data_IF_399430230520
#
_entry.id   IF_399430230520
#
_cell.length_a   1.000
_cell.length_b   1.000
_cell.length_c   1.000
_cell.angle_alpha   90.00
_cell.angle_beta   90.00
_cell.angle_gamma   90.00
#
_symmetry.space_group_name_H-M   'P 1'
#
loop_
_entity.id
_entity.type
_entity.pdbx_description
1 polymer ?
#
# COMPACT_ATOMS: atom_id res chain seq x y z
N UNK A 1 -22.85 -23.45 -19.27
CA UNK A 1 -22.78 -24.44 -20.54
C UNK A 1 -23.93 -25.45 -20.31
N UNK A 2 -24.80 -25.66 -21.09
CA UNK A 2 -25.75 -26.82 -21.07
C UNK A 2 -25.20 -28.74 -21.15
N UNK A 3 -24.79 -28.19 -22.34
CA UNK A 3 -24.11 -29.34 -22.41
C UNK A 3 -22.98 -29.24 -23.72
N UNK A 4 -21.93 -30.29 -23.70
CA UNK A 4 -20.79 -30.47 -25.08
C UNK A 4 -21.61 -31.85 -26.11
N UNK A 5 -20.75 -31.25 -26.99
CA UNK A 5 -21.22 -32.56 -28.02
C UNK A 5 -19.68 -32.42 -28.83
N UNK A 6 -18.95 -33.70 -29.12
CA UNK A 6 -17.81 -33.77 -30.15
C UNK A 6 -17.94 -34.93 -30.72
N UNK A 7 -17.50 -34.96 -32.55
CA UNK A 7 -18.04 -36.30 -33.05
C UNK A 7 -19.16 -36.95 -33.06
N UNK A 8 -20.71 -35.63 -33.01
CA UNK A 8 -21.72 -36.29 -32.92
C UNK A 8 -22.20 -37.13 -31.53
N UNK A 9 -20.96 -36.92 -30.43
CA UNK A 9 -21.53 -38.13 -29.81
C UNK A 9 -21.65 -36.82 -27.68
N UNK A 10 -22.26 -36.80 -27.61
CA UNK A 10 -22.54 -36.37 -25.86
C UNK A 10 -21.13 -36.22 -25.59
N UNK A 11 -20.57 -35.20 -24.57
CA UNK A 11 -19.54 -35.34 -23.67
C UNK A 11 -19.86 -34.81 -22.13
N UNK A 12 -19.02 -35.39 -21.47
CA UNK A 12 -19.05 -34.19 -19.77
C UNK A 12 -18.06 -33.53 -19.63
N UNK A 13 -16.80 -33.65 -20.54
CA UNK A 13 -15.56 -32.84 -20.49
C UNK A 13 -15.22 -33.37 -21.98
N UNK A 14 -14.37 -32.17 -22.34
CA UNK A 14 -13.82 -32.22 -24.13
C UNK A 14 -12.30 -31.41 -23.65
N UNK A 15 -11.20 -32.04 -23.42
CA UNK A 15 -9.71 -31.60 -23.56
C UNK A 15 -9.44 -30.21 -24.89
N UNK A 16 -8.27 -29.47 -25.04
CA UNK A 16 -7.69 -29.27 -26.18
C UNK A 16 -7.76 -30.10 -27.40
N UNK A 17 -8.16 -28.63 -28.97
CA UNK A 17 -7.82 -29.47 -30.00
C UNK A 17 -8.96 -30.17 -30.28
N UNK A 18 -10.08 -29.98 -29.77
CA UNK A 18 -11.05 -30.44 -30.39
C UNK A 18 -12.11 -29.39 -31.06
N UNK A 19 -12.78 -29.70 -31.79
CA UNK A 19 -14.04 -29.29 -32.89
C UNK A 19 -15.04 -29.75 -31.40
N UNK A 20 -16.09 -28.78 -31.03
CA UNK A 20 -17.19 -28.53 -29.77
C UNK A 20 -18.02 -27.98 -30.02
N UNK A 21 -19.24 -28.99 -30.09
CA UNK A 21 -20.61 -27.99 -29.79
C UNK A 21 -20.94 -27.11 -28.62
N UNK A 22 -21.01 -26.63 -28.39
CA UNK A 22 -21.28 -26.41 -26.95
C UNK A 22 -22.54 -25.63 -26.62
N UNK A 23 -24.03 -25.69 -25.86
CA UNK A 23 -25.23 -25.75 -25.90
C UNK A 23 -24.81 -24.43 -25.02
N UNK A 24 -25.29 -23.15 -24.86
CA UNK A 24 -25.32 -22.11 -24.30
C UNK A 24 -26.78 -21.88 -23.28
N UNK A 25 -26.74 -21.29 -22.27
CA UNK A 25 -28.08 -20.90 -21.36
C UNK A 25 -28.07 -19.75 -21.84
N UNK A 26 -29.03 -18.84 -21.87
CA UNK A 26 -29.02 -17.28 -21.15
C UNK A 26 -28.87 -16.89 -22.45
N UNK A 27 -27.89 -17.32 -23.87
CA UNK A 27 -27.46 -16.71 -25.05
C UNK A 27 -28.68 -17.09 -25.68
N UNK A 28 -28.86 -16.83 -26.89
CA UNK A 28 -29.48 -16.48 -28.00
C UNK A 28 -28.41 -16.83 -29.77
N UNK A 29 -28.65 -18.04 -30.39
CA UNK A 29 -28.14 -17.94 -31.79
C UNK A 29 -27.68 -16.48 -32.23
N UNK A 30 -28.14 -15.14 -32.10
CA UNK A 30 -28.00 -14.20 -32.92
C UNK A 30 -27.01 -12.92 -31.93
N UNK A 31 -27.27 -13.34 -30.95
CA UNK A 31 -26.13 -13.08 -30.06
C UNK A 31 -24.78 -13.79 -30.00
N UNK A 32 -24.48 -14.83 -30.37
CA UNK A 32 -23.16 -15.36 -30.80
C UNK A 32 -22.31 -15.44 -32.54
N UNK A 33 -21.22 -14.68 -32.93
CA UNK A 33 -21.05 -14.54 -33.93
C UNK A 33 -19.40 -15.05 -34.58
N UNK A 34 -19.05 -15.16 -35.56
CA UNK A 34 -17.79 -15.41 -35.63
C UNK A 34 -16.85 -14.61 -34.99
N UNK A 35 -15.93 -15.00 -34.22
CA UNK A 35 -14.90 -14.12 -33.88
C UNK A 35 -14.97 -13.98 -32.45
N UNK A 36 -16.39 -14.43 -31.90
CA UNK A 36 -16.67 -13.99 -30.71
C UNK A 36 -15.37 -16.08 -29.78
N UNK A 37 -15.18 -15.32 -28.04
CA UNK A 37 -14.67 -16.57 -27.64
C UNK A 37 -15.18 -16.76 -26.19
N UNK A 38 -15.35 -18.03 -25.84
CA UNK A 38 -16.03 -18.19 -24.29
C UNK A 38 -14.71 -18.54 -23.75
N UNK A 39 -14.63 -17.69 -22.60
CA UNK A 39 -13.57 -17.67 -21.56
C UNK A 39 -14.17 -17.96 -20.09
N UNK A 40 -13.40 -18.33 -19.32
CA UNK A 40 -14.15 -18.09 -18.23
C UNK A 40 -13.90 -16.60 -17.46
N UNK A 41 -14.82 -15.86 -16.54
CA UNK A 41 -14.73 -15.12 -15.79
C UNK A 41 -13.87 -15.03 -15.26
N UNK A 42 -13.24 -13.69 -15.29
CA UNK A 42 -11.83 -12.81 -14.57
C UNK A 42 -10.65 -13.68 -14.73
N UNK A 43 -10.23 -14.37 -16.05
CA UNK A 43 -9.52 -15.29 -15.71
C UNK A 43 -8.73 -14.63 -17.24
N UNK A 44 -9.04 -13.57 -17.95
CA UNK A 44 -8.26 -12.54 -18.69
C UNK A 44 -8.76 -11.79 -18.80
N UNK A 45 -7.75 -11.28 -19.31
CA UNK A 45 -7.52 -9.36 -19.62
C UNK A 45 -8.29 -9.46 -20.74
N UNK A 46 -9.14 -8.42 -20.96
CA UNK A 46 -10.18 -7.65 -22.42
C UNK A 46 -9.08 -6.85 -22.71
N UNK A 47 -8.38 -7.06 -24.15
CA UNK A 47 -7.61 -5.75 -24.45
C UNK A 47 -8.25 -5.25 -25.78
N UNK A 48 -7.57 -3.78 -25.72
CA UNK A 48 -8.07 -3.35 -26.96
C UNK A 48 -6.97 -2.49 -27.88
N UNK A 49 -5.64 -2.42 -27.18
CA UNK A 49 -4.69 -2.40 -27.70
C UNK A 49 -3.42 -3.43 -27.35
N UNK A 50 -2.51 -3.89 -28.60
CA UNK A 50 -1.50 -4.98 -28.40
C UNK A 50 -0.45 -4.03 -28.86
N UNK A 51 0.88 -5.20 -28.64
CA UNK A 51 2.12 -4.70 -28.81
C UNK A 51 2.70 -5.89 -29.86
N UNK A 52 2.98 -6.08 -30.63
CA UNK A 52 2.85 -7.15 -31.63
C UNK A 52 4.15 -7.15 -32.19
N UNK A 53 5.01 -8.00 -33.09
CA UNK A 53 6.04 -8.34 -33.63
C UNK A 53 5.60 -8.67 -34.84
N UNK A 54 5.46 -7.90 -36.25
CA UNK A 54 4.89 -8.30 -37.09
C UNK A 54 6.56 -9.04 -38.64
N UNK A 55 5.79 -9.93 -39.16
CA UNK A 55 6.60 -10.52 -40.14
C UNK A 55 6.03 -9.77 -41.57
N UNK A 56 6.68 -8.85 -42.50
CA UNK A 56 6.16 -8.59 -43.61
C UNK A 56 6.73 -9.63 -44.63
N UNK A 57 5.37 -9.70 -45.71
CA UNK A 57 6.05 -11.14 -46.54
C UNK A 57 6.88 -10.40 -47.40
N UNK A 58 7.51 -11.34 -48.46
CA UNK A 58 8.33 -10.78 -49.26
C UNK A 58 7.81 -10.41 -50.38
N UNK A 59 6.56 -10.91 -50.78
CA UNK A 59 5.93 -10.11 -52.01
C UNK A 59 5.49 -9.13 -51.46
N UNK A 60 5.44 -8.19 -50.70
CA UNK A 60 4.65 -6.95 -50.44
C UNK A 60 5.57 -6.05 -50.91
N UNK A 61 4.81 -5.21 -52.04
CA UNK A 61 5.78 -4.22 -53.31
C UNK A 61 5.74 -2.62 -52.63
N UNK A 62 5.00 -2.40 -51.18
CA UNK A 62 5.16 -1.05 -50.79
C UNK A 62 5.48 -1.44 -49.60
N UNK A 63 5.87 0.32 -48.79
CA UNK A 63 5.91 0.46 -47.36
C UNK A 63 4.44 0.03 -46.98
N UNK A 64 4.95 -0.76 -45.80
CA UNK A 64 4.00 -0.38 -44.12
C UNK A 64 4.29 0.58 -43.68
N UNK A 65 3.05 1.29 -43.48
CA UNK A 65 2.99 2.31 -42.82
C UNK A 65 1.56 2.39 -41.80
N UNK A 66 1.50 3.41 -40.94
CA UNK A 66 0.58 3.89 -40.37
C UNK A 66 -1.17 4.36 -41.40
N UNK A 67 -0.50 4.64 -42.67
CA UNK A 67 -1.74 4.55 -43.59
C UNK A 67 -2.36 3.64 -44.58
N UNK A 68 -2.58 2.73 -44.24
CA UNK A 68 -2.96 1.70 -44.32
C UNK A 68 -4.27 1.17 -43.98
N UNK A 69 -5.15 0.57 -44.58
CA UNK A 69 -6.38 0.45 -44.26
C UNK A 69 -6.00 -1.41 -43.77
N UNK A 70 -5.55 -1.14 -42.42
CA UNK A 70 -5.40 -3.37 -41.97
C UNK A 70 -6.77 -3.70 -41.54
N UNK A 71 -6.77 -4.86 -41.50
CA UNK A 71 -7.93 -5.65 -41.26
C UNK A 71 -6.96 -7.08 -40.25
N UNK A 72 -6.80 -7.38 -38.86
CA UNK A 72 -5.79 -8.11 -38.10
C UNK A 72 -7.21 -9.70 -38.08
N UNK A 73 -6.17 -10.87 -38.63
CA UNK A 73 -7.12 -11.78 -38.27
C UNK A 73 -7.01 -12.30 -36.69
N UNK A 74 -7.67 -12.35 -35.85
CA UNK A 74 -6.96 -13.38 -34.69
C UNK A 74 -8.19 -14.47 -34.18
N UNK A 75 -7.56 -15.41 -33.58
CA UNK A 75 -8.51 -16.61 -33.87
C UNK A 75 -9.32 -16.91 -34.48
N UNK A 76 -10.71 -16.59 -34.71
CA UNK A 76 -11.85 -16.66 -35.88
C UNK A 76 -12.28 -15.57 -36.53
N UNK A 77 -11.60 -14.56 -35.69
CA UNK A 77 -12.44 -13.11 -36.07
C UNK A 77 -11.78 -12.10 -36.77
N UNK A 78 -11.96 -11.53 -37.76
CA UNK A 78 -11.57 -10.26 -38.99
C UNK A 78 -12.08 -8.71 -38.01
N UNK A 79 -11.02 -8.18 -37.78
CA UNK A 79 -11.13 -6.84 -36.90
C UNK A 79 -10.35 -5.67 -37.74
N UNK A 80 -10.89 -4.78 -38.33
CA UNK A 80 -10.49 -3.64 -38.64
C UNK A 80 -9.62 -3.04 -37.45
N UNK A 81 -8.18 -2.71 -37.93
CA UNK A 81 -7.06 -2.41 -36.98
C UNK A 81 -6.45 -0.70 -37.42
N UNK A 82 -6.49 -0.21 -36.73
CA UNK A 82 -5.47 1.05 -36.90
C UNK A 82 -3.91 0.42 -35.92
N UNK A 83 -3.02 0.40 -37.43
CA UNK A 83 -1.63 0.33 -37.13
C UNK A 83 -1.23 1.02 -36.79
N UNK A 84 0.17 1.04 -36.21
CA UNK A 84 1.51 1.81 -35.75
C UNK A 84 2.21 1.19 -35.27
N UNK A 85 4.14 1.40 -36.21
CA UNK A 85 5.05 0.63 -36.70
C UNK A 85 6.01 1.02 -35.24
N UNK A 86 6.67 0.82 -34.59
CA UNK A 86 7.16 0.91 -33.55
C UNK A 86 8.74 0.82 -33.57
N UNK A 87 8.87 2.82 -33.98
CA UNK A 87 10.39 2.28 -34.23
C UNK A 87 10.00 3.95 -35.50
N UNK A 88 11.22 4.16 -35.99
CA UNK A 88 11.44 5.43 -36.87
C UNK A 88 11.13 5.33 -38.15
N UNK A 89 11.19 3.66 -39.03
CA UNK A 89 11.16 3.55 -40.67
C UNK A 89 9.43 3.10 -40.49
N UNK A 90 9.40 3.13 -41.58
CA UNK A 90 8.00 1.84 -41.99
C UNK A 90 8.74 0.57 -42.22
N UNK A 91 7.89 -0.25 -42.71
CA UNK A 91 8.31 -1.98 -42.46
C UNK A 91 8.22 -2.01 -44.54
N UNK A 92 9.40 -2.50 -45.18
CA UNK A 92 9.05 -3.21 -46.63
C UNK A 92 9.13 -4.82 -45.96
N UNK A 93 9.08 -5.36 -47.52
CA UNK A 93 9.35 -7.04 -47.77
C UNK A 93 10.40 -7.35 -47.29
N UNK A 94 9.66 -8.44 -46.00
CA UNK A 94 10.89 -8.94 -45.49
C UNK A 94 11.31 -8.79 -44.30
N UNK A 95 11.10 -7.38 -43.87
CA UNK A 95 11.01 -6.53 -42.83
C UNK A 95 10.71 -8.05 -41.87
N UNK A 96 11.44 -7.77 -40.53
CA UNK A 96 10.34 -8.31 -39.32
C UNK A 96 10.33 -6.85 -37.98
N UNK A 97 9.34 -6.36 -38.25
CA UNK A 97 9.45 -5.22 -36.98
C UNK A 97 8.06 -5.34 -35.82
N UNK A 98 8.18 -4.26 -35.13
CA UNK A 98 7.33 -4.32 -33.68
C UNK A 98 6.29 -2.96 -34.48
N UNK A 99 4.65 -3.54 -34.14
CA UNK A 99 3.70 -3.02 -34.31
C UNK A 99 2.77 -2.63 -32.99
N UNK A 100 2.53 -1.79 -32.92
CA UNK A 100 1.20 -1.53 -32.16
C UNK A 100 -0.32 -1.56 -32.60
N UNK A 101 -1.16 -2.48 -32.74
CA UNK A 101 -2.85 -2.42 -33.21
C UNK A 101 -3.70 -2.62 -31.92
N UNK A 102 -4.49 -1.06 -32.58
CA UNK A 102 -5.54 -0.50 -31.88
C UNK A 102 -7.17 -1.50 -32.60
N UNK A 103 -7.38 -2.33 -31.63
CA UNK A 103 -8.65 -3.25 -32.22
C UNK A 103 -10.03 -2.19 -31.85
N UNK A 104 -11.45 -2.60 -32.09
CA UNK A 104 -12.37 -1.93 -32.51
C UNK A 104 -13.19 -2.29 -31.61
N UNK A 105 -12.98 -3.30 -30.78
CA UNK A 105 -13.79 -4.36 -29.67
C UNK A 105 -12.68 -4.84 -28.49
N UNK A 106 -12.68 -5.12 -27.29
CA UNK A 106 -11.83 -5.87 -26.61
C UNK A 106 -11.76 -7.28 -26.84
N UNK A 107 -10.78 -7.52 -26.97
CA UNK A 107 -10.55 -9.40 -27.03
C UNK A 107 -9.71 -10.00 -25.93
N UNK A 108 -10.00 -10.99 -25.30
CA UNK A 108 -9.36 -11.97 -24.65
C UNK A 108 -7.93 -12.68 -25.40
N UNK A 109 -6.77 -11.86 -25.76
CA UNK A 109 -5.78 -12.26 -26.13
C UNK A 109 -4.56 -12.24 -24.84
N UNK A 110 -3.72 -13.18 -25.34
CA UNK A 110 -2.30 -13.34 -24.49
C UNK A 110 -1.04 -13.27 -25.42
N UNK A 111 0.24 -12.62 -24.84
CA UNK A 111 0.85 -12.86 -25.49
C UNK A 111 1.57 -14.45 -25.92
N UNK A 112 2.00 -14.32 -27.00
CA UNK A 112 1.98 -15.68 -27.74
C UNK A 112 0.99 -15.94 -28.85
N UNK A 113 -0.42 -15.17 -29.04
CA UNK A 113 -0.77 -15.28 -29.78
C UNK A 113 -1.05 -14.81 -31.23
N UNK A 114 -1.19 -15.84 -31.93
CA UNK A 114 -0.82 -15.20 -33.48
C UNK A 114 -1.56 -14.36 -33.94
N UNK A 115 -1.51 -13.56 -35.48
CA UNK A 115 -2.48 -13.25 -35.92
C UNK A 115 -1.94 -12.87 -37.87
N UNK A 116 -2.69 -13.15 -38.25
CA UNK A 116 -2.29 -12.45 -40.32
C UNK A 116 -2.85 -10.95 -40.08
N UNK A 117 -2.18 -10.36 -40.90
CA UNK A 117 -2.55 -8.41 -41.47
C UNK A 117 -2.54 -8.58 -42.46
N UNK A 118 -3.71 -8.32 -43.21
CA UNK A 118 -3.88 -7.89 -44.14
C UNK A 118 -4.58 -6.20 -44.64
N UNK A 119 -4.42 -5.34 -45.68
CA UNK A 119 -4.34 -4.47 -46.22
C UNK A 119 -5.96 -4.49 -47.25
N UNK A 120 -6.69 -3.71 -46.48
CA UNK A 120 -8.16 -3.80 -47.27
C UNK A 120 -8.40 -3.35 -48.88
N UNK A 121 -7.80 -2.11 -48.73
CA UNK A 121 -7.56 -1.24 -50.25
C UNK A 121 -7.08 -1.79 -51.05
N UNK A 122 -5.58 -2.92 -51.11
CA UNK A 122 -5.23 -3.66 -51.91
C UNK A 122 -5.56 -5.10 -51.75
N UNK A 123 -6.53 -5.25 -51.23
CA UNK A 123 -6.77 -7.13 -51.14
C UNK A 123 -5.99 -7.29 -50.88
N UNK A 124 -4.91 -7.44 -50.49
CA UNK A 124 -3.55 -8.05 -50.68
C UNK A 124 -3.25 -8.59 -48.57
N UNK A 125 -2.79 -9.62 -48.61
CA UNK A 125 -1.79 -10.09 -47.01
C UNK A 125 -0.72 -9.27 -47.42
N UNK A 126 -0.87 -8.80 -46.01
CA UNK A 126 1.28 -8.07 -45.49
C UNK A 126 2.12 -8.68 -44.69
N UNK A 127 1.37 -9.88 -44.15
CA UNK A 127 2.37 -10.46 -43.38
C UNK A 127 1.05 -11.44 -41.97
N UNK A 128 2.21 -11.39 -41.41
CA UNK A 128 2.01 -12.30 -39.93
C UNK A 128 2.59 -12.15 -38.92
N UNK A 129 2.29 -12.01 -37.50
CA UNK A 129 2.80 -11.65 -36.32
C UNK A 129 1.97 -12.40 -35.37
N UNK A 130 3.09 -12.14 -33.80
CA UNK A 130 2.52 -12.65 -32.57
C UNK A 130 2.77 -11.24 -31.69
N UNK A 131 1.72 -11.77 -30.74
CA UNK A 131 1.64 -10.51 -30.01
C UNK A 131 2.27 -10.67 -28.59
N UNK A 132 2.72 -9.86 -28.89
CA UNK A 132 4.12 -9.67 -27.67
C UNK A 132 3.34 -9.16 -25.95
N UNK A 133 2.61 -8.07 -26.04
CA UNK A 133 2.12 -7.27 -24.75
C UNK A 133 0.74 -6.74 -25.01
N UNK A 134 -0.24 -7.83 -24.40
CA UNK A 134 -1.50 -7.23 -24.57
C UNK A 134 -2.07 -5.92 -23.54
N UNK A 135 -1.59 -5.47 -22.83
CA UNK A 135 -1.93 -3.92 -22.13
C UNK A 135 -0.20 -2.95 -22.08
N UNK A 136 0.14 -2.72 -23.08
CA UNK A 136 1.41 -1.97 -23.23
C UNK A 136 0.69 -0.17 -22.23
N UNK A 137 1.75 -0.21 -21.24
CA UNK A 137 1.50 1.17 -20.68
C UNK A 137 2.89 2.11 -21.50
N UNK A 138 3.56 1.58 -22.14
CA UNK A 138 5.20 2.61 -22.25
C UNK A 138 4.22 3.51 -23.93
N UNK A 139 4.70 4.70 -24.01
CA UNK A 139 4.10 4.91 -24.95
C UNK A 139 4.66 4.66 -26.15
N UNK A 140 4.06 4.84 -27.65
CA UNK A 140 4.59 3.80 -28.99
C UNK A 140 5.90 4.47 -28.91
N UNK A 141 6.34 5.65 -29.05
CA UNK A 141 7.95 6.00 -29.12
C UNK A 141 8.94 5.66 -28.57
N UNK A 142 8.77 4.81 -27.47
CA UNK A 142 9.50 4.31 -26.50
C UNK A 142 9.32 3.01 -26.47
N UNK A 143 8.35 2.29 -26.72
CA UNK A 143 7.77 0.65 -26.82
C UNK A 143 9.14 0.08 -27.02
N UNK A 144 9.47 -1.15 -26.62
CA UNK A 144 10.60 -2.35 -27.19
C UNK A 144 10.06 -3.16 -26.21
N UNK A 145 8.75 -4.06 -27.08
CA UNK A 145 7.78 -4.81 -26.35
C UNK A 145 8.30 -6.09 -26.87
N UNK A 146 8.55 -7.26 -25.87
CA UNK A 146 8.79 -8.97 -26.49
C UNK A 146 8.03 -9.57 -24.85
N UNK A 147 8.44 -10.46 -25.12
CA UNK A 147 7.62 -11.69 -23.98
C UNK A 147 8.45 -11.29 -22.79
N UNK A 148 8.96 -10.58 -22.13
CA UNK A 148 9.49 -11.02 -21.38
C UNK A 148 8.95 -10.33 -19.77
N UNK A 149 8.25 -11.43 -18.84
CA UNK A 149 7.67 -11.07 -17.72
C UNK A 149 8.64 -10.15 -16.63
N UNK A 150 9.73 -9.99 -16.83
CA UNK A 150 10.44 -8.41 -16.08
C UNK A 150 10.45 -7.87 -16.90
N UNK A 151 10.20 -7.47 -18.43
CA UNK A 151 10.20 -6.17 -18.89
C UNK A 151 8.63 -5.56 -18.54
N UNK A 152 7.49 -6.46 -18.09
CA UNK A 152 6.49 -6.03 -17.66
C UNK A 152 6.19 -5.50 -16.45
N UNK A 153 7.52 -6.36 -15.43
CA UNK A 153 7.39 -5.43 -14.40
C UNK A 153 8.26 -4.22 -14.12
N UNK A 154 9.60 -4.20 -15.20
CA UNK A 154 10.42 -3.12 -15.09
C UNK A 154 9.24 -1.92 -15.43
N UNK A 155 8.29 -1.69 -16.59
CA UNK A 155 7.61 -0.68 -17.31
C UNK A 155 6.45 -0.24 -15.98
N UNK A 156 5.65 -0.70 -15.20
CA UNK A 156 5.10 -0.55 -14.43
C UNK A 156 5.96 -0.67 -12.93
N UNK A 157 6.84 -0.82 -12.46
CA UNK A 157 7.37 -0.55 -11.31
C UNK A 157 6.87 -1.64 -10.20
N UNK A 158 5.43 -1.38 -10.24
CA UNK A 158 4.71 -2.12 -9.42
C UNK A 158 3.77 -3.06 -9.62
N UNK A 159 3.12 -4.64 -9.41
CA UNK A 159 2.21 -5.22 -10.11
C UNK A 159 1.42 -5.97 -9.39
N UNK A 160 0.77 -6.44 -9.21
CA UNK A 160 0.23 -7.54 -8.15
C UNK A 160 0.29 -8.75 -9.18
N UNK A 161 0.77 -9.97 -8.58
CA UNK A 161 1.03 -11.21 -9.60
C UNK A 161 -0.07 -11.97 -9.92
N UNK A 162 -1.27 -11.27 -9.37
CA UNK A 162 -2.71 -12.15 -10.28
C UNK A 162 -2.84 -11.33 -11.43
N UNK A 163 -2.49 -10.15 -11.30
CA UNK A 163 -2.45 -9.20 -12.58
C UNK A 163 -1.48 -9.40 -13.56
N UNK A 164 0.02 -9.32 -12.86
CA UNK A 164 0.91 -9.77 -13.72
C UNK A 164 0.70 -10.78 -14.38
N UNK A 165 -0.35 -12.66 -14.31
CA UNK A 165 -0.32 -13.49 -14.37
C UNK A 165 -1.52 -13.44 -15.55
N UNK A 166 -2.24 -12.71 -15.57
CA UNK A 166 -3.13 -12.26 -16.25
C UNK A 166 -2.60 -11.66 -17.92
N UNK A 167 -1.73 -11.18 -17.72
CA UNK A 167 -1.20 -10.01 -18.75
C UNK A 167 -0.27 -11.00 -19.42
N UNK A 168 0.74 -11.78 -19.03
CA UNK A 168 1.97 -12.86 -19.47
C UNK A 168 1.50 -14.06 -19.54
N UNK A 169 0.42 -14.41 -18.98
CA UNK A 169 -0.02 -16.28 -18.59
C UNK A 169 0.84 -16.95 -17.53
N UNK A 170 1.96 -16.26 -17.08
CA UNK A 170 2.87 -16.81 -16.25
C UNK A 170 2.74 -16.58 -14.57
N UNK A 171 3.10 -17.38 -14.49
CA UNK A 171 2.90 -17.06 -12.77
C UNK A 171 3.73 -17.00 -12.02
N UNK A 172 3.91 -15.98 -11.41
CA UNK A 172 5.53 -15.90 -10.29
C UNK A 172 4.96 -15.43 -8.81
N UNK A 173 6.07 -16.05 -7.81
CA UNK A 173 6.18 -15.70 -6.52
C UNK A 173 6.26 -14.07 -6.54
N UNK A 174 5.51 -13.92 -5.42
CA UNK A 174 5.47 -11.84 -4.85
C UNK A 174 6.90 -12.03 -4.60
N UNK A 175 7.46 -10.39 -5.07
CA UNK A 175 9.02 -10.48 -4.12
C UNK A 175 8.50 -9.43 -2.66
N UNK A 176 7.18 -9.15 -2.42
CA UNK A 176 7.07 -8.12 -1.02
C UNK A 176 5.27 -8.26 -0.96
N UNK A 177 4.68 -8.59 0.01
CA UNK A 177 3.80 -8.75 -0.21
C UNK A 177 2.80 -9.57 -1.42
N UNK A 178 1.78 -9.35 -1.94
CA UNK A 178 1.31 -9.71 -3.37
C UNK A 178 1.97 -8.71 -4.23
N UNK A 179 3.02 -8.45 -4.64
CA UNK A 179 3.38 -7.65 -5.80
C UNK A 179 4.90 -8.47 -6.40
N UNK A 180 4.80 -8.26 -7.70
CA UNK A 180 5.58 -8.39 -7.96
C UNK A 180 6.57 -6.95 -8.30
N UNK A 181 7.65 -6.14 -8.15
CA UNK A 181 8.28 -5.38 -8.12
C UNK A 181 9.39 -5.18 -9.04
N UNK A 182 9.60 -4.32 -9.49
CA UNK A 182 10.97 -3.96 -10.14
C UNK A 182 12.07 -3.57 -9.02
N UNK A 183 13.29 -3.75 -9.14
CA UNK A 183 13.91 -3.32 -7.50
C UNK A 183 14.36 -1.73 -7.66
N UNK A 184 14.30 -0.99 -8.78
CA UNK A 184 14.32 0.53 -8.71
C UNK A 184 12.90 1.03 -8.28
N UNK A 185 11.75 0.81 -8.11
CA UNK A 185 10.87 1.36 -7.78
C UNK A 185 10.34 0.74 -6.23
N UNK A 186 11.07 -0.57 -5.91
CA UNK A 186 10.75 -0.74 -4.67
C UNK A 186 12.06 -0.11 -3.79
N UNK A 187 13.26 0.25 -4.31
CA UNK A 187 14.37 0.96 -3.27
C UNK A 187 13.42 2.55 -3.43
N UNK A 188 13.18 3.10 -4.76
CA UNK A 188 12.63 4.21 -4.16
C UNK A 188 11.67 4.50 -3.49
N UNK A 189 10.57 2.98 -3.30
CA UNK A 189 9.40 3.55 -2.70
C UNK A 189 9.58 3.32 -1.09
N UNK A 190 10.72 2.37 -0.95
CA UNK A 190 11.24 1.98 0.61
C UNK A 190 11.78 3.79 0.97
N UNK A 191 12.65 4.51 -0.05
CA UNK A 191 13.53 5.47 0.81
C UNK A 191 12.53 6.85 0.87
N UNK A 192 11.41 6.77 -0.05
CA UNK A 192 10.27 8.04 0.43
C UNK A 192 9.79 7.50 1.45
N UNK A 193 9.18 6.29 1.98
CA UNK A 193 8.98 6.08 2.82
C UNK A 193 9.25 6.44 4.18
N UNK A 194 10.87 5.75 4.40
CA UNK A 194 11.88 6.02 5.15
C UNK A 194 11.83 7.67 5.49
N UNK A 195 12.06 8.63 4.31
CA UNK A 195 12.22 9.86 4.65
C UNK A 195 11.02 10.24 5.09
N UNK A 196 9.24 9.87 5.05
CA UNK A 196 8.44 9.99 5.47
C UNK A 196 8.29 10.05 7.06
N UNK A 197 8.77 8.89 7.47
CA UNK A 197 8.70 8.11 8.62
C UNK A 197 10.02 9.31 9.79
N UNK A 198 11.22 9.19 8.91
CA UNK A 198 12.12 10.22 9.83
C UNK A 198 11.71 11.81 10.21
N UNK A 199 11.11 12.54 8.98
CA UNK A 199 10.35 13.73 9.20
C UNK A 199 8.94 13.54 9.95
N UNK A 200 8.38 12.62 10.49
CA UNK A 200 7.01 12.73 11.21
C UNK A 200 8.12 12.34 13.02
N UNK A 201 9.71 12.63 12.88
CA UNK A 201 10.22 12.12 14.33
C UNK A 201 9.92 11.47 15.05
N UNK A 202 9.73 11.72 16.44
CA UNK A 202 9.16 11.33 17.63
C UNK A 202 7.80 10.84 17.79
N UNK A 203 6.80 11.24 17.04
CA UNK A 203 5.77 10.78 17.20
C UNK A 203 5.40 9.44 16.17
N UNK A 204 6.26 9.49 14.86
CA UNK A 204 5.86 8.13 13.98
C UNK A 204 4.91 8.95 12.82
N UNK A 205 4.85 8.32 12.26
CA UNK A 205 3.82 8.14 10.39
C UNK A 205 2.46 7.23 11.09
N UNK A 206 1.19 8.02 11.19
CA UNK A 206 0.10 6.78 10.74
C UNK A 206 0.23 6.06 9.96
N UNK A 207 0.29 4.75 9.78
CA UNK A 207 -0.24 3.66 9.21
C UNK A 207 -1.08 3.78 8.34
N UNK A 208 -2.28 4.58 8.35
CA UNK A 208 -3.28 5.13 7.38
C UNK A 208 -2.83 5.99 6.21
N UNK A 209 -1.99 6.72 6.94
CA UNK A 209 -1.13 7.61 5.75
C UNK A 209 -0.57 6.89 4.60
N UNK A 210 -0.07 5.25 4.83
CA UNK A 210 0.43 5.08 3.65
C UNK A 210 -0.45 3.67 3.08
N UNK A 211 0.22 3.99 1.77
CA UNK A 211 -0.36 3.17 0.98
C UNK A 211 -0.26 1.71 1.09
N UNK A 212 -0.84 0.89 -0.16
CA UNK A 212 -0.75 -0.73 0.31
C UNK A 212 1.09 -0.89 -0.03
N UNK A 213 1.36 -0.20 -1.19
CA UNK A 213 2.72 -0.37 -1.21
C UNK A 213 3.60 -0.50 -0.41
N UNK A 214 3.58 1.08 0.16
CA UNK A 214 4.30 1.64 1.04
C UNK A 214 4.57 0.60 2.36
N UNK A 215 3.49 0.05 2.59
CA UNK A 215 2.74 -0.60 3.64
C UNK A 215 4.03 -1.99 3.67
N UNK A 216 3.77 -2.09 2.34
CA UNK A 216 4.44 -3.79 2.00
C UNK A 216 6.11 -3.52 2.19
N UNK A 217 6.70 -2.08 2.29
CA UNK A 217 8.25 -2.09 2.29
C UNK A 217 8.76 -1.81 3.79
N UNK A 218 7.79 -1.65 4.66
CA UNK A 218 8.30 -1.48 6.07
C UNK A 218 9.01 -2.70 6.51
N UNK A 219 8.61 -3.87 6.16
CA UNK A 219 9.48 -4.84 6.85
C UNK A 219 10.86 -4.90 6.19
N UNK A 220 11.12 -4.01 5.21
CA UNK A 220 12.49 -3.68 4.65
C UNK A 220 12.93 -2.36 5.56
N UNK A 221 12.43 -1.87 5.92
CA UNK A 221 13.10 -0.56 6.52
C UNK A 221 13.62 -1.28 7.80
N UNK A 222 14.88 -0.71 8.05
CA UNK A 222 16.33 -1.28 9.26
C UNK A 222 15.44 -0.29 10.42
N UNK A 223 15.13 -0.77 11.40
CA UNK A 223 14.84 -0.47 12.58
C UNK A 223 13.52 0.38 12.57
N UNK A 224 12.64 0.06 11.73
CA UNK A 224 11.43 0.42 11.44
C UNK A 224 10.23 -0.49 12.70
N UNK A 225 10.03 0.43 13.20
CA UNK A 225 8.43 -0.35 14.31
C UNK A 225 7.55 0.24 14.38
N UNK A 226 6.43 -0.98 14.39
CA UNK A 226 5.03 -0.35 14.12
C UNK A 226 4.40 -0.75 15.43
N UNK A 227 4.36 0.43 16.37
CA UNK A 227 2.98 0.68 17.30
C UNK A 227 2.20 1.38 17.30
N UNK A 228 0.74 0.97 17.92
CA UNK A 228 -0.17 1.64 18.02
C UNK A 228 -1.09 2.01 16.88
N UNK A 229 -0.45 1.45 15.29
CA UNK A 229 -1.42 2.25 14.50
C UNK A 229 -0.41 3.21 13.90
N UNK A 230 0.76 3.16 14.36
CA UNK A 230 2.04 4.39 13.89
C UNK A 230 3.46 3.59 13.31
N UNK A 231 4.32 3.95 12.49
CA UNK A 231 5.53 3.53 12.35
C UNK A 231 6.57 4.36 12.35
N UNK A 232 7.95 4.42 13.01
CA UNK A 232 9.10 4.69 13.77
C UNK A 232 10.26 4.43 13.43
N UNK A 233 11.28 4.84 13.32
CA UNK A 233 12.64 4.43 13.09
C UNK A 233 13.15 4.75 14.75
N UNK A 234 13.37 3.29 15.29
CA UNK A 234 14.34 3.47 16.77
C UNK A 234 13.10 3.00 17.35
N UNK A 235 13.21 2.73 18.84
CA UNK A 235 12.59 2.23 20.10
C UNK A 235 11.75 3.37 20.12
N UNK A 236 10.98 3.53 20.27
CA UNK A 236 9.63 4.82 20.74
C UNK A 236 9.59 4.69 22.04
N UNK A 237 9.80 4.30 23.37
CA UNK A 237 10.63 4.37 24.32
C UNK A 237 11.32 5.25 24.81
N UNK A 238 12.38 5.11 23.79
CA UNK A 238 13.84 5.92 24.22
C UNK A 238 13.50 7.53 23.95
N UNK A 239 12.97 7.91 22.67
CA UNK A 239 12.98 8.71 22.16
C UNK A 239 11.42 9.78 23.00
N UNK A 240 10.47 9.54 22.81
CA UNK A 240 9.39 9.90 23.79
C UNK A 240 9.75 10.34 25.06
N UNK A 241 11.04 9.47 25.92
CA UNK A 241 11.34 9.69 27.38
C UNK A 241 12.35 11.12 26.81
N UNK A 242 12.82 11.20 26.07
CA UNK A 242 13.57 12.53 25.99
C UNK A 242 12.73 13.57 25.12
N UNK A 243 11.50 13.91 25.20
CA UNK A 243 11.01 14.74 24.37
C UNK A 243 11.37 15.94 25.97
N UNK A 244 11.39 17.45 25.06
CA UNK A 244 11.14 18.00 25.86
C UNK A 244 10.09 19.00 26.99
N UNK A 245 9.66 18.05 26.74
CA UNK A 245 8.27 18.93 27.73
C UNK A 245 8.49 18.29 28.53
N UNK A 246 8.54 16.34 28.75
CA UNK A 246 8.64 15.17 29.56
C UNK A 246 10.10 15.74 30.44
N UNK A 247 11.00 15.90 29.95
CA UNK A 247 11.92 16.36 30.89
C UNK A 247 11.96 18.03 31.73
N UNK A 248 11.09 18.82 31.07
CA UNK A 248 10.46 20.38 31.74
C UNK A 248 10.00 19.92 32.92
N UNK A 249 8.99 18.87 32.33
CA UNK A 249 8.06 18.21 33.87
C UNK A 249 8.57 17.47 35.22
N UNK A 250 9.89 16.48 34.27
CA UNK A 250 11.01 15.91 35.40
C UNK A 250 11.25 17.24 36.20
N UNK A 251 12.05 17.80 35.05
CA UNK A 251 13.02 18.34 35.73
C UNK A 251 12.48 19.96 36.87
N UNK A 252 11.01 20.01 36.85
CA UNK A 252 10.25 21.23 37.90
C UNK A 252 8.61 20.22 38.54
N UNK A 253 9.30 18.97 39.19
CA UNK A 253 8.36 17.87 39.90
C UNK A 253 7.10 18.83 40.50
N UNK A 254 7.27 19.75 41.05
CA UNK A 254 5.83 20.26 41.72
C UNK A 254 5.75 21.49 41.31
N UNK A 255 6.52 22.11 40.27
CA UNK A 255 6.11 23.29 39.60
C UNK A 255 6.01 22.96 38.07
N UNK A 256 5.66 22.33 37.76
CA UNK A 256 5.22 21.50 36.22
C UNK A 256 5.32 22.94 35.23
N UNK A 257 5.84 23.67 33.91
CA UNK A 257 5.42 24.51 33.21
C UNK A 257 4.25 24.19 32.20
N UNK A 258 3.79 24.84 31.53
CA UNK A 258 2.24 24.93 31.17
C UNK A 258 2.99 24.57 29.66
N UNK A 259 1.95 23.93 28.83
CA UNK A 259 2.34 23.00 27.52
C UNK A 259 2.29 23.41 26.36
N UNK A 260 2.32 25.22 26.35
CA UNK A 260 1.97 26.32 25.30
C UNK A 260 2.52 26.18 23.92
N UNK A 261 4.09 24.91 24.12
CA UNK A 261 4.81 25.00 22.51
C UNK A 261 4.09 23.36 22.10
N UNK A 262 3.54 22.63 23.30
CA UNK A 262 3.50 21.01 22.64
C UNK A 262 1.67 21.23 21.89
N UNK A 263 1.63 20.45 20.99
CA UNK A 263 0.14 20.51 19.80
C UNK A 263 -0.65 19.19 20.98
N UNK A 264 -1.92 19.31 20.66
CA UNK A 264 -2.70 18.48 21.90
C UNK A 264 -2.68 17.19 21.31
N UNK A 265 -2.14 16.65 20.22
CA UNK A 265 -2.12 15.52 19.50
C UNK A 265 -0.61 14.57 20.78
N UNK A 266 0.08 15.11 20.62
CA UNK A 266 1.43 15.12 21.49
C UNK A 266 1.17 14.82 22.65
N UNK A 267 0.10 15.56 23.59
CA UNK A 267 -0.20 15.52 24.86
C UNK A 267 -0.78 14.33 24.90
N UNK A 268 -1.53 13.83 24.15
CA UNK A 268 -2.44 12.63 24.58
C UNK A 268 -1.50 11.60 24.19
N UNK A 269 -0.27 11.88 23.44
CA UNK A 269 0.34 10.26 22.88
C UNK A 269 0.97 10.59 24.43
N UNK A 270 2.31 11.44 24.47
CA UNK A 270 2.91 11.27 26.03
C UNK A 270 1.77 11.05 27.24
N UNK A 271 1.01 11.33 27.35
CA UNK A 271 -0.30 10.57 28.74
C UNK A 271 -0.43 9.05 27.98
N UNK A 272 -0.62 8.61 26.92
CA UNK A 272 -1.02 7.28 26.69
C UNK A 272 0.21 6.40 26.78
N UNK A 273 1.46 6.83 26.89
CA UNK A 273 2.85 6.21 27.00
C UNK A 273 2.68 6.16 28.39
N UNK A 274 2.58 6.69 29.31
CA UNK A 274 2.07 6.87 30.83
C UNK A 274 3.58 7.89 31.25
N UNK A 275 4.19 8.90 30.45
CA UNK A 275 5.40 9.80 30.27
C UNK A 275 4.79 11.20 31.24
N UNK A 276 3.34 11.53 31.29
CA UNK A 276 2.51 12.61 31.41
C UNK A 276 1.69 12.07 32.30
N UNK A 277 1.28 12.83 33.53
CA UNK A 277 -0.20 12.78 33.64
C UNK A 277 -0.87 14.12 33.71
N UNK A 278 -2.72 14.25 33.52
CA UNK A 278 -2.74 15.64 33.56
C UNK A 278 -3.68 14.97 35.24
N UNK A 279 -3.93 16.27 35.79
CA UNK A 279 -4.47 16.36 37.37
C UNK A 279 -5.04 17.58 37.30
N UNK A 280 -6.56 18.08 37.76
CA UNK A 280 -7.22 19.15 37.67
C UNK A 280 -6.63 20.43 36.67
N UNK A 281 -6.57 19.52 35.30
CA UNK A 281 -5.53 20.72 34.29
C UNK A 281 -4.05 21.30 34.44
N UNK A 282 -3.85 20.41 35.43
CA UNK A 282 -1.95 20.59 34.99
C UNK A 282 -1.20 19.41 34.96
N UNK A 283 -0.18 19.44 34.22
CA UNK A 283 0.42 18.22 33.48
C UNK A 283 1.73 17.92 34.41
N UNK A 284 1.48 16.53 34.98
CA UNK A 284 2.90 16.08 36.05
C UNK A 284 3.29 15.26 35.20
N UNK A 285 4.99 14.94 35.27
CA UNK A 285 5.53 13.63 35.71
C UNK A 285 4.65 12.57 36.42
N UNK A 286 4.38 11.22 36.63
CA UNK A 286 4.24 10.22 37.13
C UNK A 286 5.25 10.33 38.41
N UNK A 287 6.54 10.62 38.26
CA UNK A 287 7.42 10.89 39.79
C UNK A 287 7.49 11.83 40.79
N UNK A 288 6.07 13.01 40.10
CA UNK A 288 5.59 13.51 40.80
C UNK A 288 4.93 13.35 42.09
N UNK A 289 4.32 12.32 41.88
CA UNK A 289 3.46 11.91 42.65
C UNK A 289 4.03 10.69 43.57
N UNK A 290 5.17 9.84 43.40
CA UNK A 290 5.75 9.11 43.58
C UNK A 290 6.97 9.80 44.98
N UNK A 291 7.25 10.58 44.22
CA UNK A 291 7.82 11.94 45.24
C UNK A 291 7.17 12.66 46.40
N UNK A 292 6.14 13.31 46.05
CA UNK A 292 5.11 13.65 46.64
C UNK A 292 4.71 12.92 47.92
N UNK A 293 4.28 11.24 47.83
CA UNK A 293 4.07 10.36 48.56
C UNK A 293 4.85 9.84 49.62
N UNK A 294 6.74 9.78 49.04
CA UNK A 294 7.57 9.66 49.78
C UNK A 294 7.79 10.63 50.61
N UNK A 295 7.89 12.16 50.45
CA UNK A 295 7.71 12.99 51.29
C UNK A 295 6.75 13.66 52.53
N UNK A 296 5.63 12.73 51.81
CA UNK A 296 4.34 12.97 52.85
C UNK A 296 4.51 11.61 53.79
N UNK A 297 5.14 10.79 53.63
CA UNK A 297 4.96 9.40 54.36
C UNK A 297 6.33 10.09 55.74
N UNK A 298 7.31 10.59 55.44
CA UNK A 298 8.54 11.56 55.97
C UNK A 298 7.59 12.22 57.26
N UNK A 299 6.39 13.39 56.54
CA UNK A 299 5.72 14.32 57.41
C UNK A 299 4.65 13.26 58.17
N UNK A 300 4.55 12.38 57.80
CA UNK A 300 3.23 11.63 58.39
C UNK A 300 3.70 10.81 59.72
N UNK A 301 5.02 10.29 59.17
CA UNK A 301 5.90 10.06 60.10
C UNK A 301 6.29 10.67 61.91
N UNK A 302 6.34 11.76 61.37
CA UNK A 302 6.27 12.84 62.32
C UNK A 302 5.01 13.18 63.13
N UNK A 303 4.35 13.04 62.12
CA UNK A 303 2.94 14.11 62.67
C UNK A 303 1.68 13.17 62.23
N UNK A 304 1.73 11.94 63.12
CA UNK A 304 0.75 10.98 63.11
C UNK A 304 -0.83 11.43 62.90
N UNK A 305 -0.91 12.83 63.65
CA UNK A 305 -2.55 13.43 63.87
C UNK A 305 -3.06 13.78 61.94
N UNK A 306 -1.93 14.25 61.60
CA UNK A 306 -2.00 14.67 59.82
C UNK A 306 -1.35 15.72 59.60
N UNK A 307 -1.45 16.12 58.35
CA UNK A 307 -0.18 17.61 57.94
C UNK A 307 -1.18 18.46 57.28
N UNK A 308 -1.32 19.17 57.15
CA UNK A 308 -2.34 20.70 56.25
C UNK A 308 -1.58 21.09 55.52
N UNK A 309 -2.48 21.09 54.47
CA UNK A 309 -2.25 21.88 52.79
C UNK A 309 -1.02 23.01 53.08
N UNK A 310 -0.80 23.47 53.98
CA UNK A 310 0.51 24.48 54.10
C UNK A 310 1.76 24.13 54.31
N UNK A 311 1.83 23.21 55.32
CA UNK A 311 3.35 21.79 55.83
C UNK A 311 3.22 21.70 54.19
N UNK A 312 2.45 20.85 53.74
CA UNK A 312 2.89 19.92 52.28
C UNK A 312 3.26 21.01 51.34
N UNK A 313 2.51 22.12 51.26
CA UNK A 313 3.30 23.01 50.04
C UNK A 313 4.40 23.78 50.48
N UNK A 314 4.73 23.79 51.76
CA UNK A 314 6.23 24.51 52.31
C UNK A 314 7.37 23.25 52.06
N UNK A 315 6.94 22.13 52.35
CA UNK A 315 7.73 20.96 52.14
C UNK A 315 8.02 20.50 50.38
N UNK A 316 7.19 20.52 50.04
CA UNK A 316 7.15 20.69 48.43
C UNK A 316 7.65 21.53 47.93
N UNK A 317 7.87 22.89 48.17
CA UNK A 317 8.51 23.88 47.32
C UNK A 317 7.38 24.93 46.62
N UNK A 318 6.39 24.54 46.37
CA UNK A 318 5.25 24.95 45.68
C UNK A 318 4.23 25.65 46.10
N UNK A 319 3.06 26.26 45.01
CA UNK A 319 2.36 27.27 45.59
C UNK A 319 0.82 26.08 45.56
N UNK A 320 -0.25 26.59 46.00
CA UNK A 320 -1.26 25.69 46.33
C UNK A 320 -1.99 25.22 45.01
N UNK A 321 -1.75 26.17 43.95
CA UNK A 321 -1.99 25.42 42.90
C UNK A 321 -1.99 24.04 42.27
N UNK A 322 -0.71 24.12 42.68
CA UNK A 322 0.03 22.39 42.17
C UNK A 322 -0.12 21.84 43.78
N UNK A 323 -0.02 22.08 44.71
CA UNK A 323 -0.05 21.35 45.73
C UNK A 323 -1.24 20.78 46.01
N UNK A 324 -2.53 20.96 45.73
CA UNK A 324 -3.82 20.54 45.86
C UNK A 324 -4.51 19.69 44.88
N UNK A 325 -3.67 19.43 43.43
CA UNK A 325 -3.59 18.40 42.39
C UNK A 325 -2.86 17.02 43.21
N UNK A 326 -1.92 17.45 43.35
CA UNK A 326 -0.87 16.14 43.76
C UNK A 326 -1.81 15.56 45.17
N UNK A 327 -2.18 16.37 46.24
CA UNK A 327 -2.66 15.72 47.50
C UNK A 327 -4.21 14.79 46.50
N UNK A 328 -5.10 15.63 46.09
CA UNK A 328 -6.51 14.81 45.93
C UNK A 328 -5.76 14.07 45.11
N UNK A 329 -4.77 13.89 44.16
CA UNK A 329 -4.74 12.59 43.64
C UNK A 329 -4.04 11.49 44.72
N UNK A 330 -3.34 11.78 45.08
CA UNK A 330 -2.89 11.03 46.27
C UNK A 330 -3.81 10.63 47.59
N UNK A 331 -4.75 11.00 47.72
CA UNK A 331 -6.21 10.83 48.46
C UNK A 331 -7.17 9.79 47.26
N UNK A 332 -7.36 10.09 46.64
CA UNK A 332 -7.93 8.71 45.38
C UNK A 332 -7.31 7.87 45.32
N UNK A 333 -5.89 7.64 45.14
CA UNK A 333 -5.22 6.49 45.22
C UNK A 333 -4.75 5.58 46.44
N UNK A 334 -5.16 6.18 47.50
CA UNK A 334 -5.23 5.11 48.93
C UNK A 334 -3.73 5.63 49.75
N UNK A 335 -3.75 7.01 49.28
CA UNK A 335 -2.36 6.78 49.74
C UNK A 335 -2.15 8.17 50.76
N UNK A 336 -2.92 9.06 50.50
CA UNK A 336 -3.55 9.71 51.98
C UNK A 336 -5.14 9.72 52.21
N UNK A 337 -5.40 10.28 53.04
CA UNK A 337 -7.00 10.52 53.31
C UNK A 337 -7.34 12.35 54.21
N UNK A 338 -8.24 12.45 53.42
CA UNK A 338 -8.39 13.40 53.59
C UNK A 338 -9.24 13.59 55.51
N UNK A 339 -9.15 14.16 56.22
CA UNK A 339 -9.70 14.24 57.68
C UNK A 339 -10.11 15.74 57.78
N UNK A 340 -10.95 16.27 57.97
CA UNK A 340 -11.28 17.56 57.88
C UNK A 340 -9.88 18.79 56.90
N UNK A 341 -9.75 19.01 57.95
CA UNK A 341 -8.32 20.11 56.64
C UNK A 341 -7.24 19.69 56.67
N UNK A 342 -7.02 18.65 57.62
CA UNK A 342 -5.53 17.75 57.60
C UNK A 342 -5.70 16.31 56.40
N UNK A 343 -4.30 15.86 55.91
CA UNK A 343 -4.28 14.66 55.60
C UNK A 343 -3.76 13.52 56.30
N UNK A 344 -3.79 12.18 56.30
CA UNK A 344 -4.02 11.58 56.95
C UNK A 344 -3.36 10.53 56.54
N UNK A 345 -2.41 9.53 56.88
CA UNK A 345 -1.90 7.89 56.21
C UNK A 345 -3.28 7.44 55.39
N UNK A 346 -2.73 7.38 54.71
CA UNK A 346 -3.72 6.03 53.81
C UNK A 346 -3.49 4.25 53.91
N UNK A 347 -4.20 3.55 53.20
CA UNK A 347 -3.41 2.49 53.28
C UNK A 347 -2.70 2.11 52.32
N UNK A 348 -2.18 2.72 51.68
CA UNK A 348 -1.64 2.42 50.33
C UNK A 348 0.13 3.49 50.59
N UNK A 349 0.33 4.42 52.07
CA UNK A 349 1.47 5.63 52.25
C UNK A 349 2.29 4.52 52.26
N UNK A 350 3.74 4.74 51.47
CA UNK A 350 4.62 3.96 51.31
C UNK A 350 5.48 4.16 52.71
N UNK A 351 6.33 3.51 53.25
CA UNK A 351 7.06 3.09 53.91
C UNK A 351 8.35 4.13 54.63
N UNK A 352 8.37 4.86 55.33
CA UNK A 352 8.89 6.27 55.33
C UNK A 352 10.40 6.26 55.11
#
# INVERSE_FOLDING_TARGET
>A
VRSLQSLHQARTKVGPGNRVAVNLVGVSHDQVGRGDVLVHADQWHQTRTIDARLRVLDSVSHEVSRRGAFVAYLGSGEHPVRMRVLGDRALVAGDDGLVRLHLPVALPLLPGDRFILRESGRSETIGGGEVLDIDPVVAAAHARPDRSVDRVIAERGWIEVERLALLTGERREPDVGRWAVAPEAFEATRDAVTARIEAAGDFGLDLAALDERERAVLDHITGAVVDAGRVSIGSVDHQLASHPFVRAVEAQLFTPPAPDDVDRAELAELRRQGLIEQEEGIWFSPKAFDEAARRLAVMLAAQPQGVTVSEVREQLGCSRKYALPLLNRLDRTGVTRRREDVRIAGPRLPQA
#
